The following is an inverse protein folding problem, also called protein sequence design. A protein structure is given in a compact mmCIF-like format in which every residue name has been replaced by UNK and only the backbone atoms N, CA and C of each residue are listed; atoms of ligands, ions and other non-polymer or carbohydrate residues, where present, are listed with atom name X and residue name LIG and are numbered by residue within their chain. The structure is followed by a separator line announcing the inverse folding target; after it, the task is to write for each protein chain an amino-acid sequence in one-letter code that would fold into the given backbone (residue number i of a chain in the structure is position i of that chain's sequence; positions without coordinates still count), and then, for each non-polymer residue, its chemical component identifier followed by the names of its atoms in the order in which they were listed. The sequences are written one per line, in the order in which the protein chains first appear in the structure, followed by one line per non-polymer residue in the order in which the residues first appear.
data_IF_319240468434
#
_entry.id   IF_319240468434
#
_cell.length_a   1.000
_cell.length_b   1.000
_cell.length_c   1.000
_cell.angle_alpha   90.00
_cell.angle_beta   90.00
_cell.angle_gamma   90.00
#
_symmetry.space_group_name_H-M   'P 1'
#
loop_
_entity.id
_entity.type
_entity.pdbx_description
1 polymer ?
#
# COMPACT_ATOMS: atom_id res chain seq x y z
N UNK A 1 -6.26 7.57 11.59
CA UNK A 1 -7.75 8.11 11.46
C UNK A 1 -8.75 8.53 10.32
N UNK A 2 -9.20 7.60 9.82
CA UNK A 2 -9.76 8.08 8.21
C UNK A 2 -10.60 9.48 7.95
N UNK A 3 -10.95 9.76 6.85
CA UNK A 3 -11.49 10.61 6.48
C UNK A 3 -13.00 10.92 7.09
N UNK A 4 -13.26 12.00 7.89
CA UNK A 4 -14.86 11.94 8.19
C UNK A 4 -15.67 12.66 6.89
N UNK A 5 -16.90 12.26 6.26
CA UNK A 5 -17.69 12.64 5.39
C UNK A 5 -19.54 12.60 6.17
N UNK A 6 -19.36 14.01 5.87
CA UNK A 6 -20.98 14.83 6.29
C UNK A 6 -21.63 14.29 5.43
N UNK A 7 -22.70 14.11 6.43
CA UNK A 7 -23.96 13.43 5.25
C UNK A 7 -25.18 14.30 5.96
N UNK A 8 -26.62 13.74 5.64
CA UNK A 8 -27.48 15.06 5.92
C UNK A 8 -28.16 14.64 7.43
N UNK A 9 -27.98 13.61 7.85
CA UNK A 9 -28.31 13.37 9.43
C UNK A 9 -27.21 12.85 9.86
N UNK A 10 -26.08 12.07 9.23
CA UNK A 10 -24.83 11.49 10.75
C UNK A 10 -23.68 12.02 9.39
N UNK A 11 -22.30 11.41 10.13
CA UNK A 11 -21.36 11.09 9.00
C UNK A 11 -21.15 9.99 8.72
N UNK A 12 -20.49 9.99 7.95
CA UNK A 12 -19.43 8.20 7.46
C UNK A 12 -18.07 8.37 7.69
N UNK A 13 -17.16 7.25 7.60
CA UNK A 13 -15.79 7.47 7.95
C UNK A 13 -15.13 6.47 6.37
N UNK A 14 -14.67 7.57 5.71
CA UNK A 14 -13.83 6.67 4.61
C UNK A 14 -12.34 6.59 4.64
N UNK A 15 -11.94 4.87 5.10
CA UNK A 15 -11.01 4.56 5.46
C UNK A 15 -10.05 3.71 4.65
N UNK A 16 -10.28 3.78 3.25
CA UNK A 16 -9.40 3.85 2.56
C UNK A 16 -7.95 4.16 2.48
N UNK A 17 -7.82 5.28 2.74
CA UNK A 17 -5.90 5.72 3.14
C UNK A 17 -6.19 4.99 4.73
N UNK A 18 -6.37 3.83 5.12
CA UNK A 18 -6.01 4.01 6.47
C UNK A 18 -5.72 2.16 6.44
N UNK A 19 -5.15 1.57 7.39
CA UNK A 19 -5.29 -0.18 7.36
C UNK A 19 -6.12 -0.66 8.47
N UNK A 20 -7.29 0.20 8.73
CA UNK A 20 -8.55 -0.15 9.78
C UNK A 20 -9.67 -0.04 8.99
N UNK A 21 -10.47 -1.06 9.37
CA UNK A 21 -11.75 -0.68 8.84
C UNK A 21 -13.22 -0.73 10.00
N UNK A 22 -14.52 -0.71 9.38
CA UNK A 22 -15.45 -0.23 10.55
C UNK A 22 -16.13 1.28 10.19
N UNK A 23 -16.78 1.85 10.90
CA UNK A 23 -18.04 2.79 10.57
C UNK A 23 -16.69 3.67 10.98
N UNK A 24 -15.82 3.96 11.79
CA UNK A 24 -15.03 5.19 12.44
C UNK A 24 -13.43 4.65 12.01
N UNK A 25 -13.01 3.77 10.86
CA UNK A 25 -11.39 3.18 10.74
C UNK A 25 -10.77 3.03 12.06
N UNK A 26 -11.62 2.10 12.72
CA UNK A 26 -11.02 1.97 14.51
C UNK A 26 -10.61 0.47 14.55
N UNK A 27 -11.28 -0.34 13.62
CA UNK A 27 -11.65 -2.17 13.72
C UNK A 27 -10.13 -2.43 12.48
N UNK A 28 -9.37 -3.53 13.39
CA UNK A 28 -8.00 -3.82 12.97
C UNK A 28 -8.74 -5.00 12.63
N UNK A 29 -8.73 -5.18 10.98
CA UNK A 29 -9.60 -6.51 10.13
C UNK A 29 -8.39 -7.49 10.67
N UNK A 30 -8.26 -8.24 11.91
CA UNK A 30 -7.98 -9.38 11.64
C UNK A 30 -8.08 -10.61 10.81
N UNK A 31 -7.73 -11.21 10.13
CA UNK A 31 -8.02 -12.74 9.40
C UNK A 31 -7.87 -13.75 10.60
N UNK A 32 -9.36 -14.66 10.99
CA UNK A 32 -8.90 -15.69 11.07
C UNK A 32 -10.07 -16.54 9.52
N UNK A 33 -9.03 -17.12 9.38
CA UNK A 33 -9.06 -18.19 8.07
C UNK A 33 -10.49 -18.93 8.35
N UNK A 34 -11.88 -18.59 7.64
CA UNK A 34 -12.62 -19.65 7.41
C UNK A 34 -12.33 -20.81 6.17
N UNK A 35 -12.05 -20.17 5.03
CA UNK A 35 -11.73 -21.27 3.91
C UNK A 35 -11.16 -20.75 2.93
N UNK A 36 -10.66 -21.30 1.76
CA UNK A 36 -9.98 -20.70 0.61
C UNK A 36 -10.45 -19.86 0.11
N UNK A 37 -11.59 -19.70 -0.36
CA UNK A 37 -12.67 -18.90 -1.04
C UNK A 37 -13.21 -17.43 -0.56
N UNK A 38 -12.25 -17.22 0.52
CA UNK A 38 -12.95 -16.08 1.34
C UNK A 38 -12.49 -14.57 0.91
N UNK A 39 -13.15 -13.70 -0.26
CA UNK A 39 -13.08 -12.82 -0.33
C UNK A 39 -11.74 -11.73 0.41
N UNK A 40 -10.93 -11.26 0.20
CA UNK A 40 -10.16 -9.89 0.89
C UNK A 40 -10.88 -8.89 1.01
N UNK A 41 -11.41 -8.62 2.37
CA UNK A 41 -11.76 -7.94 2.75
C UNK A 41 -10.80 -6.86 3.06
N UNK A 42 -11.08 -5.37 3.05
CA UNK A 42 -10.12 -4.35 3.53
C UNK A 42 -9.94 -4.45 4.53
N UNK A 43 -8.36 -4.59 5.10
CA UNK A 43 -7.97 -4.14 6.29
C UNK A 43 -7.44 -5.60 6.31
N UNK A 44 -7.52 -6.91 6.29
CA UNK A 44 -7.76 -8.19 6.45
C UNK A 44 -5.60 -7.81 6.74
N UNK A 45 -5.70 -8.77 7.81
CA UNK A 45 -4.24 -8.99 8.24
C UNK A 45 -3.67 -10.32 7.80
N UNK A 46 -2.40 -10.41 7.55
CA UNK A 46 -1.37 -11.88 6.98
C UNK A 46 -0.68 -12.07 7.56
N UNK A 47 -0.11 -12.92 8.08
CA UNK A 47 1.30 -13.16 8.50
C UNK A 47 1.97 -14.30 7.53
N UNK A 48 3.68 -13.48 7.25
CA UNK A 48 4.09 -14.12 6.37
C UNK A 48 5.24 -14.76 7.40
N UNK A 49 5.17 -15.99 7.38
CA UNK A 49 6.58 -16.82 8.27
C UNK A 49 7.58 -17.48 7.79
N UNK A 50 8.38 -17.74 8.34
CA UNK A 50 10.00 -18.32 8.33
C UNK A 50 10.23 -19.23 6.81
N UNK A 51 10.25 -18.83 6.21
CA UNK A 51 9.81 -19.35 4.38
C UNK A 51 9.53 -18.37 3.43
N UNK A 52 8.97 -16.75 3.98
CA UNK A 52 8.33 -16.23 2.72
C UNK A 52 6.96 -17.06 2.71
N UNK A 53 5.81 -15.72 1.88
CA UNK A 53 4.96 -16.09 1.41
C UNK A 53 4.84 -15.46 0.38
N UNK A 54 3.36 -15.81 -0.72
CA UNK A 54 3.26 -14.98 -1.70
C UNK A 54 1.38 -14.70 -1.70
N UNK A 55 0.57 -13.96 -1.55
CA UNK A 55 -0.37 -13.76 -2.30
C UNK A 55 -0.63 -12.94 -3.60
N UNK A 56 -1.27 -13.57 -4.48
CA UNK A 56 -1.61 -13.22 -5.58
C UNK A 56 -2.66 -12.91 -6.36
N UNK A 57 -2.89 -11.45 -6.48
CA UNK A 57 -3.83 -11.46 -7.22
C UNK A 57 -3.79 -11.46 -8.90
N UNK A 58 -4.93 -11.73 -9.83
CA UNK A 58 -4.72 -11.97 -10.94
C UNK A 58 -5.76 -11.22 -12.18
N UNK A 59 -5.99 -9.67 -12.33
CA UNK A 59 -6.53 -9.77 -13.38
C UNK A 59 -7.07 -10.32 -14.90
N UNK A 60 -8.26 -10.32 -14.56
CA UNK A 60 -9.29 -11.41 -15.91
C UNK A 60 -8.39 -10.21 -16.94
N UNK A 61 -8.26 -10.91 -18.04
CA UNK A 61 -7.17 -10.40 -19.76
C UNK A 61 -8.28 -8.99 -19.96
N UNK A 62 -9.63 -9.00 -19.56
CA UNK A 62 -10.26 -8.31 -20.57
C UNK A 62 -10.69 -6.86 -19.37
N UNK A 63 -9.76 -7.20 -18.17
CA UNK A 63 -9.99 -5.94 -17.01
C UNK A 63 -9.41 -5.56 -16.06
N UNK A 64 -7.84 -5.37 -17.24
CA UNK A 64 -6.91 -4.86 -16.37
C UNK A 64 -6.88 -3.43 -16.52
N UNK A 65 -6.78 -2.79 -15.60
CA UNK A 65 -6.94 -1.28 -15.64
C UNK A 65 -5.88 -0.45 -16.25
N UNK A 66 -5.94 0.39 -16.82
CA UNK A 66 -4.80 1.28 -17.14
C UNK A 66 -4.95 2.95 -16.61
N UNK A 67 -4.35 3.02 -15.48
CA UNK A 67 -4.15 4.23 -14.42
C UNK A 67 -3.11 5.44 -14.75
N UNK A 68 -3.93 6.85 -14.70
CA UNK A 68 -2.87 7.78 -14.40
C UNK A 68 -3.06 8.01 -13.16
N UNK A 69 -3.65 8.16 -12.25
CA UNK A 69 -3.51 8.14 -10.67
C UNK A 69 -3.69 6.93 -10.03
N UNK A 70 -3.03 6.47 -9.14
CA UNK A 70 -2.62 5.66 -7.97
C UNK A 70 -2.95 5.84 -6.55
N UNK A 71 -3.53 5.43 -5.55
CA UNK A 71 -3.27 5.46 -4.20
C UNK A 71 -3.21 3.56 -3.62
N UNK A 72 -2.27 3.37 -2.95
CA UNK A 72 -1.90 2.44 -2.16
C UNK A 72 -1.96 2.69 -0.84
N UNK A 73 -2.51 2.11 0.65
CA UNK A 73 -2.18 1.91 1.38
C UNK A 73 -2.14 0.50 1.94
N UNK A 74 -0.73 0.01 2.78
CA UNK A 74 -0.35 -0.86 3.49
C UNK A 74 0.07 -0.46 4.59
N UNK A 75 -0.88 -1.45 5.94
CA UNK A 75 -0.42 -1.39 6.89
C UNK A 75 0.74 -2.76 7.24
N UNK A 76 2.17 -2.65 7.79
CA UNK A 76 3.01 -3.58 8.40
C UNK A 76 3.70 -3.73 9.78
N UNK A 77 4.08 -4.79 9.77
CA UNK A 77 5.25 -4.55 10.76
C UNK A 77 6.28 -5.70 10.41
N UNK A 78 7.41 -5.35 10.63
CA UNK A 78 8.45 -6.17 10.17
C UNK A 78 9.99 -5.74 11.06
N UNK A 79 10.91 -7.09 10.90
CA UNK A 79 12.12 -6.60 12.03
C UNK A 79 13.29 -6.75 10.35
N UNK A 80 12.52 -7.01 9.60
CA UNK A 80 13.72 -7.52 8.11
C UNK A 80 14.19 -6.05 7.49
N UNK A 81 15.30 -5.53 7.16
CA UNK A 81 15.84 -5.15 6.93
C UNK A 81 15.45 -4.54 5.18
N UNK A 82 15.65 -6.01 4.49
CA UNK A 82 14.83 -5.77 2.71
C UNK A 82 14.19 -6.51 2.57
N UNK A 83 13.19 -6.55 1.49
CA UNK A 83 12.00 -7.17 1.58
C UNK A 83 10.77 -6.55 0.32
N UNK A 84 10.17 -6.92 -0.39
CA UNK A 84 8.97 -6.85 -0.85
C UNK A 84 7.93 -6.91 -0.12
N UNK A 85 7.35 -5.66 0.06
CA UNK A 85 5.73 -5.73 0.57
C UNK A 85 4.47 -5.81 -0.36
N UNK A 86 4.35 -5.23 -1.90
CA UNK A 86 2.91 -5.21 -2.40
C UNK A 86 4.15 -4.98 -3.92
N UNK A 87 4.15 -5.54 -5.22
CA UNK A 87 4.20 -5.21 -6.33
C UNK A 87 3.39 -5.25 -7.25
N UNK A 88 3.09 -4.92 -8.54
CA UNK A 88 1.96 -4.76 -9.57
C UNK A 88 2.63 -4.28 -10.48
N UNK A 89 2.47 -5.83 -11.11
CA UNK A 89 3.25 -5.55 -12.66
C UNK A 89 2.27 -6.07 -13.74
N UNK A 90 2.61 -4.95 -14.42
CA UNK A 90 1.57 -4.86 -15.99
C UNK A 90 1.63 -5.94 -16.82
N UNK A 91 0.49 -6.29 -18.17
CA UNK A 91 0.99 -7.19 -18.86
C UNK A 91 2.12 -7.76 -19.76
N UNK A 92 2.60 -8.83 -19.40
CA UNK A 92 3.75 -9.13 -20.33
C UNK A 92 4.67 -8.56 -21.15
N UNK A 93 5.78 -7.97 -21.92
CA UNK A 93 5.96 -6.97 -22.70
C UNK A 93 5.91 -5.32 -22.49
N UNK A 94 4.74 -5.15 -21.66
CA UNK A 94 4.90 -3.36 -21.40
C UNK A 94 6.31 -2.62 -20.43
N UNK A 95 6.04 -3.49 -19.65
CA UNK A 95 7.65 -3.35 -18.07
C UNK A 95 7.19 -2.38 -17.13
N UNK A 96 6.21 -1.44 -17.47
CA UNK A 96 5.20 -0.84 -16.44
C UNK A 96 5.05 -1.39 -15.20
N UNK A 97 5.25 -1.40 -13.97
CA UNK A 97 5.36 -1.76 -12.54
C UNK A 97 5.53 -0.48 -11.67
N UNK A 98 4.76 -1.43 -10.45
CA UNK A 98 4.64 -0.06 -8.61
C UNK A 98 5.26 -1.58 -8.32
N UNK A 99 6.44 -0.84 -7.27
CA UNK A 99 6.49 -1.54 -6.38
C UNK A 99 6.79 -1.01 -4.57
N UNK A 100 6.38 -1.63 -3.70
CA UNK A 100 6.70 -1.23 -1.97
C UNK A 100 7.32 -1.81 -1.84
N UNK A 101 8.57 -1.51 -1.04
CA UNK A 101 9.44 -2.39 -0.56
C UNK A 101 10.12 -1.51 0.70
N UNK A 102 11.15 -2.94 1.69
CA UNK A 102 11.90 -1.62 2.58
C UNK A 102 13.18 -2.29 2.00
N UNK A 103 13.97 -1.69 1.97
CA UNK A 103 15.64 -1.46 1.84
C UNK A 103 16.00 -0.69 2.79
N UNK A 104 16.89 -1.32 3.47
CA UNK A 104 18.05 -0.90 4.67
C UNK A 104 17.12 -0.49 5.49
N UNK A 105 16.30 -1.19 6.14
CA UNK A 105 14.77 -0.88 7.26
C UNK A 105 14.45 0.51 6.68
N UNK A 106 14.54 1.03 5.57
CA UNK A 106 13.76 1.97 5.39
C UNK A 106 12.68 1.98 4.16
N UNK A 107 11.70 2.24 4.29
CA UNK A 107 10.04 1.90 3.30
C UNK A 107 10.97 3.27 2.14
N UNK A 108 10.22 2.51 1.38
CA UNK A 108 10.10 3.40 -0.27
C UNK A 108 9.52 2.68 -1.32
N UNK A 109 8.54 3.50 -2.39
CA UNK A 109 7.99 3.16 -3.81
C UNK A 109 8.67 3.06 -4.62
N UNK A 110 8.98 2.46 -5.53
CA UNK A 110 9.89 2.59 -6.98
C UNK A 110 8.65 2.10 -8.47
N UNK A 111 8.59 2.97 -9.29
CA UNK A 111 7.29 2.40 -10.25
C UNK A 111 7.90 2.77 -11.39
N UNK A 112 7.23 2.38 -12.70
CA UNK A 112 7.98 2.65 -13.71
C UNK A 112 6.56 3.01 -14.32
N UNK A 113 6.32 3.62 -15.74
CA UNK A 113 4.83 3.84 -16.03
C UNK A 113 5.69 4.06 -17.83
N UNK A 114 6.44 3.80 -18.25
CA UNK A 114 7.21 3.32 -19.21
C UNK A 114 8.31 4.37 -19.79
N UNK A 115 8.85 5.08 -18.74
CA UNK A 115 9.87 5.98 -19.50
C UNK A 115 11.30 5.30 -18.79
N UNK A 116 11.27 5.38 -17.25
CA UNK A 116 12.23 5.58 -16.51
C UNK A 116 11.79 5.40 -15.09
N UNK A 117 12.69 4.42 -14.24
CA UNK A 117 12.53 4.35 -12.70
C UNK A 117 12.07 5.59 -11.72
N UNK A 118 10.60 5.74 -11.25
CA UNK A 118 11.10 6.52 -10.47
C UNK A 118 10.77 6.35 -9.05
N UNK A 119 11.69 6.74 -7.96
CA UNK A 119 11.47 5.81 -6.39
C UNK A 119 11.61 7.15 -5.25
N UNK A 120 10.35 6.93 -4.76
CA UNK A 120 10.07 7.77 -3.34
C UNK A 120 10.12 6.93 -2.06
N UNK A 121 11.00 7.77 -1.16
CA UNK A 121 11.61 6.86 -0.19
C UNK A 121 11.78 8.00 1.56
N UNK A 122 11.43 7.02 2.30
CA UNK A 122 10.81 7.74 3.88
C UNK A 122 12.49 7.47 3.73
N UNK A 123 13.38 8.36 4.27
CA UNK A 123 14.57 8.82 4.93
C UNK A 123 14.96 8.84 5.81
N UNK A 124 14.51 9.05 6.53
CA UNK A 124 14.93 9.96 7.86
C UNK A 124 14.66 8.86 8.67
N UNK A 125 13.81 7.96 9.04
CA UNK A 125 13.39 7.13 10.07
C UNK A 125 12.70 5.59 8.99
N UNK A 126 13.71 4.53 10.26
CA UNK A 126 13.68 3.42 9.73
C UNK A 126 12.00 2.59 10.56
N UNK A 127 11.55 1.60 9.58
CA UNK A 127 10.41 1.05 9.89
C UNK A 127 10.51 -0.20 10.12
N UNK A 128 11.46 -0.72 10.03
CA UNK A 128 11.59 -2.36 10.73
C UNK A 128 12.11 -2.54 12.08
N UNK A 129 11.65 -1.67 13.29
CA UNK A 129 11.40 -1.69 14.31
C UNK A 129 10.37 -2.97 15.39
N UNK A 130 9.73 -3.59 14.34
CA UNK A 130 9.05 -4.61 15.01
C UNK A 130 7.53 -4.25 14.82
N UNK A 131 7.00 -2.52 14.95
CA UNK A 131 5.77 -2.46 15.29
C UNK A 131 5.00 -1.90 14.12
N UNK A 132 4.01 -1.56 14.13
CA UNK A 132 3.15 -1.43 13.24
C UNK A 132 3.05 -0.02 12.59
N UNK A 133 3.36 0.23 11.33
CA UNK A 133 3.02 1.49 10.68
C UNK A 133 2.41 1.05 9.46
N UNK A 134 1.93 2.41 9.15
CA UNK A 134 0.96 2.59 7.68
C UNK A 134 1.63 3.10 6.89
N UNK A 135 1.71 2.68 5.87
CA UNK A 135 2.07 3.11 4.41
C UNK A 135 1.29 3.86 3.46
N UNK A 136 1.01 5.19 3.04
CA UNK A 136 0.39 5.82 2.24
C UNK A 136 1.23 6.22 1.40
N UNK A 137 0.89 5.51 -0.50
CA UNK A 137 1.85 6.33 -1.66
C UNK A 137 0.07 6.61 -2.20
N UNK A 138 0.79 8.32 -3.18
CA UNK A 138 -0.41 7.95 -4.15
C UNK A 138 1.03 8.91 -5.26
N UNK A 139 0.20 8.83 -6.67
CA UNK A 139 0.60 9.15 -7.83
C UNK A 139 -0.36 9.56 -8.90
N UNK A 140 0.04 10.58 -9.61
CA UNK A 140 -0.57 11.03 -10.55
C UNK A 140 0.49 11.31 -11.83
N UNK A 141 0.55 10.81 -12.91
CA UNK A 141 1.58 10.93 -13.80
C UNK A 141 2.81 10.45 -12.93
N UNK A 142 3.84 10.87 -13.27
CA UNK A 142 5.23 10.57 -12.39
C UNK A 142 5.13 11.70 -10.95
N UNK A 143 4.64 12.40 -10.92
CA UNK A 143 4.35 13.38 -9.83
C UNK A 143 3.48 11.89 -8.73
N UNK A 144 4.37 11.99 -7.36
CA UNK A 144 4.11 10.85 -6.24
C UNK A 144 4.42 11.20 -5.02
N UNK A 145 3.96 10.90 -3.57
CA UNK A 145 3.95 11.36 -2.63
C UNK A 145 4.01 9.93 -1.74
N UNK A 146 4.95 9.94 -0.58
CA UNK A 146 4.99 8.91 0.19
C UNK A 146 4.71 9.67 1.62
N UNK A 147 3.91 9.08 2.47
CA UNK A 147 3.68 8.76 3.97
C UNK A 147 3.58 7.87 4.47
N UNK A 148 4.31 8.09 5.69
CA UNK A 148 4.36 6.92 6.83
C UNK A 148 3.60 7.17 8.13
N UNK A 149 2.96 6.69 8.63
CA UNK A 149 2.27 7.56 9.77
C UNK A 149 1.94 8.21 9.95
N UNK A 150 2.02 9.43 10.65
CA UNK A 150 1.57 10.76 10.75
C UNK A 150 2.86 11.72 10.27
N UNK A 151 3.98 11.62 9.89
CA UNK A 151 5.07 11.75 9.46
C UNK A 151 5.06 12.66 8.34
N UNK A 152 5.86 13.64 8.58
CA UNK A 152 5.65 14.67 6.95
C UNK A 152 5.70 13.81 5.79
N UNK A 153 4.76 14.45 4.53
CA UNK A 153 4.35 13.94 3.23
C UNK A 153 5.66 14.45 2.56
N UNK A 154 6.69 12.92 2.12
CA UNK A 154 7.86 12.94 1.45
C UNK A 154 7.02 13.18 -0.61
N UNK A 155 7.04 14.64 -0.47
CA UNK A 155 6.59 14.94 -2.27
C UNK A 155 7.95 14.43 -3.16
N UNK A 156 7.89 13.90 -4.49
CA UNK A 156 8.31 13.74 -5.17
C UNK A 156 7.68 14.32 -7.01
N UNK A 157 8.32 15.49 -6.98
CA UNK A 157 8.38 15.81 -8.79
C UNK A 157 9.21 15.98 -9.63
N UNK A 158 9.17 15.11 -10.49
CA UNK A 158 10.06 14.35 -11.46
C UNK A 158 10.49 16.04 -12.31
N UNK A 159 11.85 16.07 -12.31
CA UNK A 159 12.02 17.47 -13.57
C UNK A 159 12.60 16.94 -14.71
#
# INVERSE_FOLDING_TARGET
MGVCIQQWENYTCDCSMTSYTGTQCNDLAVYIPPSADAEVAAGTTYIFGKGGGLITFKWPANERPSTRTDRLTVGFSTSLKDGILVRIDSASGLGDYLMLHIQQGKIGVTFNIGTVDISVQESSTPVNDGKYHVVRFTRNGGNATLQVDNWSINEHFPT
#
